data_IF_897101757803
#
_entry.id   IF_897101757803
#
_cell.length_a   1.000
_cell.length_b   1.000
_cell.length_c   1.000
_cell.angle_alpha   90.00
_cell.angle_beta   90.00
_cell.angle_gamma   90.00
#
_symmetry.space_group_name_H-M   'P 1'
#
loop_
_entity.id
_entity.type
_entity.pdbx_description
1 polymer ?
#
# COMPACT_ATOMS: atom_id res chain seq x y z
N UNK A 1 -2.33 11.57 33.81
CA UNK A 1 -2.31 11.25 32.27
C UNK A 1 -0.76 12.15 31.88
N UNK A 2 0.09 11.50 31.21
CA UNK A 2 1.44 12.20 31.06
C UNK A 2 0.84 12.85 29.76
N UNK A 3 1.07 14.22 29.96
CA UNK A 3 0.51 14.88 28.84
C UNK A 3 1.45 14.32 27.19
N UNK A 4 0.27 15.04 26.17
CA UNK A 4 0.74 14.62 25.05
C UNK A 4 2.23 15.37 24.41
N UNK A 5 2.86 14.96 24.49
CA UNK A 5 4.38 15.90 23.17
C UNK A 5 3.76 16.51 22.78
N UNK A 6 3.12 17.83 22.23
CA UNK A 6 3.32 18.08 20.91
C UNK A 6 4.20 18.63 20.40
N UNK A 7 4.54 18.07 18.60
CA UNK A 7 5.40 18.33 17.68
C UNK A 7 6.09 19.74 17.52
N UNK A 8 5.27 20.63 18.56
CA UNK A 8 4.94 21.96 18.23
C UNK A 8 4.32 22.41 16.88
N UNK A 9 4.08 23.83 16.99
CA UNK A 9 3.75 24.51 16.09
C UNK A 9 4.40 24.23 14.33
N UNK A 10 3.71 24.36 13.57
CA UNK A 10 4.12 23.77 12.01
C UNK A 10 4.83 25.47 11.37
N UNK A 11 5.98 25.53 10.99
CA UNK A 11 6.41 26.88 10.55
C UNK A 11 6.44 26.64 9.32
N UNK A 12 5.60 25.53 8.68
CA UNK A 12 5.65 26.15 7.17
C UNK A 12 6.52 25.70 6.11
N UNK A 13 7.76 24.96 6.40
CA UNK A 13 8.44 24.34 5.32
C UNK A 13 8.74 23.44 5.84
N UNK A 14 8.20 21.79 5.87
CA UNK A 14 8.85 20.83 6.28
C UNK A 14 10.54 20.19 5.92
N UNK A 15 11.10 19.67 6.90
CA UNK A 15 12.94 19.49 6.79
C UNK A 15 12.61 17.31 6.26
N UNK A 16 13.54 17.77 5.39
CA UNK A 16 13.74 16.58 5.22
C UNK A 16 14.70 15.78 6.60
N UNK A 17 14.59 16.15 7.58
CA UNK A 17 14.77 15.19 8.82
C UNK A 17 14.77 13.91 8.88
N UNK A 18 15.80 13.32 9.03
CA UNK A 18 15.35 11.46 8.68
C UNK A 18 15.35 10.94 7.09
N UNK A 19 14.85 11.79 6.42
CA UNK A 19 14.90 11.20 5.00
C UNK A 19 16.51 10.91 4.45
N UNK A 20 16.70 9.51 3.46
CA UNK A 20 17.79 8.87 3.65
C UNK A 20 18.04 9.88 2.00
N UNK A 21 19.65 10.45 2.21
CA UNK A 21 19.72 11.17 1.15
C UNK A 21 20.41 10.41 0.12
N UNK A 22 20.04 10.62 -0.80
CA UNK A 22 20.28 9.54 -2.02
C UNK A 22 21.97 10.09 -2.73
N UNK A 23 22.58 8.42 -2.28
CA UNK A 23 24.02 8.52 -2.62
C UNK A 23 23.97 8.04 -3.76
N UNK A 24 24.02 8.55 -4.60
CA UNK A 24 23.89 8.25 -6.47
C UNK A 24 25.21 7.18 -6.67
N UNK A 25 26.46 7.89 -6.24
CA UNK A 25 27.89 6.52 -6.43
C UNK A 25 27.26 5.10 -5.73
N UNK A 26 26.83 5.13 -4.62
CA UNK A 26 26.66 4.10 -4.29
C UNK A 26 24.67 2.90 -4.42
N UNK A 27 24.05 3.73 -5.38
CA UNK A 27 23.09 2.90 -6.04
C UNK A 27 22.85 2.36 -7.19
N UNK A 28 22.81 1.35 -7.24
CA UNK A 28 22.28 0.85 -9.11
C UNK A 28 20.69 1.17 -9.19
N UNK A 29 20.90 1.93 -9.98
CA UNK A 29 19.41 2.51 -10.34
C UNK A 29 18.35 0.91 -10.39
N UNK A 30 17.26 1.09 -10.09
CA UNK A 30 16.44 0.14 -10.36
C UNK A 30 15.77 0.74 -11.66
N UNK A 31 15.60 -0.09 -12.80
CA UNK A 31 14.75 0.99 -13.92
C UNK A 31 13.53 1.32 -13.83
N UNK A 32 12.97 1.88 -13.98
CA UNK A 32 11.54 2.33 -13.91
C UNK A 32 10.54 1.28 -15.18
N UNK A 33 9.57 0.64 -14.33
CA UNK A 33 8.66 -0.06 -15.23
C UNK A 33 8.12 0.85 -16.49
N UNK A 34 8.05 0.38 -17.67
CA UNK A 34 8.04 1.43 -18.91
C UNK A 34 6.43 1.92 -18.61
N UNK A 35 6.29 3.36 -19.09
CA UNK A 35 4.91 3.90 -18.78
C UNK A 35 3.68 2.26 -19.90
N UNK A 36 2.58 2.57 -19.40
CA UNK A 36 1.97 1.90 -20.38
C UNK A 36 1.89 2.51 -21.42
N UNK A 37 2.05 2.31 -23.16
CA UNK A 37 1.89 2.85 -23.61
C UNK A 37 0.77 3.22 -24.47
N UNK A 38 -0.38 2.22 -24.07
CA UNK A 38 -1.52 2.67 -24.22
C UNK A 38 -2.54 3.54 -23.47
N UNK A 39 -2.09 3.65 -22.40
CA UNK A 39 -2.35 4.99 -21.34
C UNK A 39 -2.82 6.14 -22.11
N UNK A 40 -3.76 6.90 -22.18
CA UNK A 40 -4.35 8.23 -22.81
C UNK A 40 -4.79 9.07 -22.29
N UNK A 41 -4.24 8.96 -20.77
CA UNK A 41 -4.39 10.29 -20.20
C UNK A 41 -3.35 11.13 -19.35
N UNK A 42 -2.28 10.57 -19.90
CA UNK A 42 -1.29 11.60 -20.23
C UNK A 42 -1.05 11.78 -21.31
N UNK A 43 -0.43 13.38 -21.54
CA UNK A 43 0.01 14.02 -22.84
C UNK A 43 1.49 13.46 -23.10
N UNK A 44 1.57 13.60 -24.36
CA UNK A 44 2.98 13.38 -25.09
C UNK A 44 4.31 13.59 -23.94
N UNK A 45 4.13 14.58 -22.63
CA UNK A 45 5.04 15.53 -22.21
C UNK A 45 4.78 14.62 -20.42
N UNK A 46 4.02 13.20 -20.41
CA UNK A 46 4.10 12.79 -19.62
C UNK A 46 3.09 13.31 -17.96
N UNK A 47 2.28 14.85 -18.69
CA UNK A 47 1.33 15.38 -17.37
C UNK A 47 -0.08 14.80 -18.09
N UNK A 48 -0.55 14.63 -16.83
CA UNK A 48 -2.24 14.21 -16.74
C UNK A 48 -3.11 14.85 -17.69
N UNK A 49 -4.11 14.81 -18.31
CA UNK A 49 -4.80 15.53 -19.04
C UNK A 49 -6.05 15.78 -18.19
N UNK A 50 -5.73 15.36 -17.35
CA UNK A 50 -7.01 15.80 -16.19
C UNK A 50 -6.36 16.33 -15.18
N UNK A 51 -5.98 17.63 -14.76
CA UNK A 51 -5.51 17.93 -13.58
C UNK A 51 -6.36 17.58 -12.50
N UNK A 52 -5.15 17.69 -11.05
CA UNK A 52 -5.40 17.81 -9.96
C UNK A 52 -6.79 18.47 -9.46
N UNK A 53 -7.52 18.37 -8.77
CA UNK A 53 -8.20 19.31 -8.29
C UNK A 53 -8.11 20.58 -7.41
N UNK A 54 -8.69 21.17 -8.07
CA UNK A 54 -8.47 22.88 -6.80
C UNK A 54 -8.82 22.57 -5.67
N UNK A 55 -7.96 23.06 -5.26
CA UNK A 55 -8.33 23.24 -3.76
C UNK A 55 -9.65 23.94 -3.41
N UNK A 56 -10.61 23.58 -2.43
CA UNK A 56 -11.87 24.48 -1.76
C UNK A 56 -11.62 24.02 -0.37
N UNK A 57 -12.25 24.92 -0.04
CA UNK A 57 -13.29 24.74 1.31
C UNK A 57 -14.47 24.33 1.75
N UNK A 58 -14.01 22.55 2.33
CA UNK A 58 -14.95 21.96 2.92
C UNK A 58 -16.29 22.81 3.43
N UNK A 59 -17.75 22.45 2.93
CA UNK A 59 -18.79 23.27 3.17
C UNK A 59 -19.09 22.67 4.64
N UNK A 60 -18.62 21.77 4.87
CA UNK A 60 -19.00 20.99 6.80
C UNK A 60 -18.22 21.64 7.56
N UNK A 61 -18.76 20.97 8.43
CA UNK A 61 -17.93 21.38 10.12
C UNK A 61 -17.25 22.67 10.63
N UNK A 62 -18.77 23.50 10.70
CA UNK A 62 -18.91 24.68 11.51
C UNK A 62 -19.00 24.57 12.57
N UNK A 63 -17.80 24.88 13.42
CA UNK A 63 -17.67 25.11 14.86
C UNK A 63 -19.13 25.14 15.73
N UNK A 64 -19.36 24.43 16.89
CA UNK A 64 -20.51 24.72 17.41
C UNK A 64 -20.62 25.59 17.92
N UNK A 65 -19.65 26.77 18.20
CA UNK A 65 -19.65 27.72 18.63
C UNK A 65 -19.69 29.44 18.02
N UNK A 66 -19.36 28.88 16.59
CA UNK A 66 -19.84 29.94 15.24
C UNK A 66 -18.37 30.36 15.33
N UNK A 67 -17.43 29.52 15.52
CA UNK A 67 -15.83 29.40 15.19
C UNK A 67 -15.92 28.63 13.78
N UNK A 68 -15.07 28.78 12.86
CA UNK A 68 -14.53 28.23 11.56
C UNK A 68 -13.95 26.80 12.05
N UNK A 69 -13.92 25.51 11.79
CA UNK A 69 -13.12 25.00 12.15
C UNK A 69 -12.00 24.96 11.24
N UNK A 70 -10.35 24.74 11.55
CA UNK A 70 -9.48 24.98 11.20
C UNK A 70 -9.10 23.07 10.79
N UNK A 71 -9.00 22.84 9.30
CA UNK A 71 -8.63 21.27 9.01
C UNK A 71 -7.38 21.42 8.36
N UNK A 72 -6.28 22.11 9.29
CA UNK A 72 -4.89 22.61 8.89
C UNK A 72 -3.67 21.36 9.71
N UNK A 73 -2.54 21.27 8.91
CA UNK A 73 -1.35 20.62 9.74
C UNK A 73 -0.74 21.49 10.96
N UNK A 74 -0.65 20.99 11.97
CA UNK A 74 0.19 21.83 13.51
C UNK A 74 1.20 21.82 13.65
N UNK A 75 2.33 20.77 12.26
CA UNK A 75 3.35 20.40 13.03
C UNK A 75 3.89 19.79 12.00
N UNK A 76 5.02 19.90 11.62
CA UNK A 76 5.70 18.91 10.64
C UNK A 76 5.40 17.36 10.86
N UNK A 77 5.51 16.77 11.87
CA UNK A 77 4.94 15.54 11.88
C UNK A 77 3.46 15.50 10.97
N UNK A 78 2.50 16.19 11.60
CA UNK A 78 1.63 16.19 10.32
C UNK A 78 1.39 16.63 9.39
N UNK A 79 2.33 17.52 8.50
CA UNK A 79 2.49 17.57 7.19
C UNK A 79 3.21 16.42 6.66
N UNK A 80 4.46 15.75 7.00
CA UNK A 80 4.63 14.70 6.44
C UNK A 80 3.95 13.38 6.88
N UNK A 81 3.03 13.59 7.28
CA UNK A 81 2.14 12.41 7.03
C UNK A 81 0.95 12.15 6.71
N UNK A 82 0.48 13.89 6.29
CA UNK A 82 -0.65 14.12 5.70
C UNK A 82 0.13 14.21 4.03
N UNK A 83 1.09 14.73 4.10
CA UNK A 83 1.80 14.58 2.44
C UNK A 83 2.02 13.17 2.14
N UNK A 84 2.21 12.26 3.12
CA UNK A 84 2.24 10.57 2.94
C UNK A 84 1.30 10.02 1.70
N UNK A 85 -0.07 10.58 2.67
CA UNK A 85 -1.19 10.35 2.78
C UNK A 85 -1.51 10.93 1.09
N UNK A 86 -1.27 11.72 0.94
CA UNK A 86 -1.97 13.27 -0.33
C UNK A 86 -1.02 11.35 -1.68
N UNK A 87 0.11 11.43 -1.23
CA UNK A 87 1.24 10.85 -2.46
C UNK A 87 0.31 9.39 -2.87
N UNK A 88 -0.33 8.66 -1.50
CA UNK A 88 -1.60 7.57 -1.82
C UNK A 88 -2.68 8.03 -2.48
N UNK A 89 -3.17 9.24 -2.16
CA UNK A 89 -4.64 9.24 -2.70
C UNK A 89 -3.94 9.56 -4.50
N UNK A 90 -3.06 10.34 -4.46
CA UNK A 90 -2.67 10.59 -5.98
C UNK A 90 -2.34 9.58 -6.55
N UNK A 91 -1.88 8.18 -6.12
CA UNK A 91 -1.46 6.86 -6.81
C UNK A 91 -2.96 6.18 -6.95
N UNK A 92 -3.56 6.13 -6.04
CA UNK A 92 -4.58 5.86 -6.43
C UNK A 92 -5.88 6.27 -7.43
N UNK A 93 -5.74 7.59 -7.36
CA UNK A 93 -6.96 8.23 -8.82
C UNK A 93 -6.03 8.13 -9.65
N UNK A 94 -4.68 8.20 -10.00
CA UNK A 94 -4.45 7.75 -11.00
C UNK A 94 -3.99 6.26 -11.47
N UNK A 95 -3.97 5.44 -10.38
CA UNK A 95 -4.18 3.65 -10.93
C UNK A 95 -5.56 3.18 -10.81
N UNK A 96 -6.47 3.67 -10.85
CA UNK A 96 -7.83 3.14 -11.45
C UNK A 96 -8.48 3.86 -12.60
N UNK A 97 -8.02 5.29 -12.83
CA UNK A 97 -8.00 5.51 -13.94
C UNK A 97 -7.55 5.12 -14.90
N UNK A 98 -5.97 4.56 -14.58
CA UNK A 98 -4.92 3.83 -15.70
C UNK A 98 -5.64 2.45 -15.77
N UNK A 99 -6.00 1.80 -15.29
CA UNK A 99 -6.49 0.57 -15.46
C UNK A 99 -7.80 0.82 -15.94
N UNK A 100 -8.72 1.21 -15.72
CA UNK A 100 -9.97 2.29 -17.04
C UNK A 100 -9.39 2.52 -18.11
N UNK A 101 -8.28 3.07 -18.58
CA UNK A 101 -7.94 3.57 -19.87
C UNK A 101 -6.96 2.02 -20.64
N UNK A 102 -6.21 1.34 -19.96
CA UNK A 102 -6.03 0.70 -20.91
C UNK A 102 -6.72 -0.95 -20.58
N UNK A 103 -7.74 -0.95 -20.26
CA UNK A 103 -8.77 -2.00 -20.12
C UNK A 103 -9.88 -1.71 -20.47
N UNK A 104 -10.96 -2.03 -21.77
CA UNK A 104 -11.39 -2.61 -21.85
C UNK A 104 -12.58 -2.74 -21.22
N UNK A 105 -14.13 -2.58 -21.81
CA UNK A 105 -15.47 -3.09 -20.92
C UNK A 105 -15.29 -4.93 -20.80
N UNK A 106 -15.09 -5.21 -22.27
CA UNK A 106 -14.85 -6.65 -23.20
C UNK A 106 -13.36 -7.50 -22.10
N UNK A 107 -12.09 -6.83 -21.85
CA UNK A 107 -11.32 -7.43 -21.56
C UNK A 107 -12.16 -7.53 -20.11
N UNK A 108 -12.37 -6.37 -18.90
CA UNK A 108 -13.04 -6.88 -17.93
C UNK A 108 -14.30 -8.33 -17.71
N UNK A 109 -14.73 -8.17 -18.80
CA UNK A 109 -16.25 -9.90 -19.49
C UNK A 109 -14.78 -10.84 -19.24
N UNK A 110 -13.88 -10.66 -20.23
CA UNK A 110 -12.91 -11.48 -20.19
C UNK A 110 -12.54 -12.25 -19.29
N UNK A 111 -11.66 -10.74 -18.14
CA UNK A 111 -11.54 -11.72 -16.87
C UNK A 111 -12.81 -12.18 -15.56
N UNK A 112 -13.68 -12.29 -16.21
CA UNK A 112 -15.28 -12.69 -15.17
C UNK A 112 -15.48 -11.40 -14.36
N UNK A 113 -15.50 -10.42 -14.65
CA UNK A 113 -15.94 -9.13 -14.02
C UNK A 113 -17.26 -8.70 -14.97
N UNK A 114 -18.10 -7.82 -14.44
CA UNK A 114 -18.93 -7.13 -14.84
C UNK A 114 -19.02 -5.38 -15.48
N UNK A 115 -19.35 -5.05 -16.54
CA UNK A 115 -19.71 -3.64 -16.59
C UNK A 115 -20.07 -2.84 -15.46
N UNK A 116 -20.73 -3.18 -14.15
CA UNK A 116 -21.26 -3.10 -13.03
C UNK A 116 -19.77 -2.77 -12.29
N UNK A 117 -18.88 -4.17 -12.18
CA UNK A 117 -17.68 -3.85 -11.64
C UNK A 117 -16.70 -2.72 -11.94
N UNK A 118 -16.30 -2.69 -13.32
CA UNK A 118 -15.96 -1.57 -13.82
C UNK A 118 -16.21 -0.13 -13.66
N UNK A 119 -17.92 0.03 -13.17
CA UNK A 119 -18.68 1.54 -13.22
C UNK A 119 -18.17 1.23 -11.65
N UNK A 120 -17.98 0.45 -10.84
CA UNK A 120 -17.64 0.79 -9.32
C UNK A 120 -16.20 1.80 -9.30
N UNK A 121 -15.01 0.85 -10.17
CA UNK A 121 -13.74 1.26 -10.43
C UNK A 121 -13.87 3.17 -10.12
N UNK A 122 -14.64 3.16 -11.85
CA UNK A 122 -14.70 4.30 -11.94
C UNK A 122 -15.18 5.67 -10.83
N UNK A 123 -16.27 5.00 -10.32
CA UNK A 123 -16.39 5.82 -8.73
C UNK A 123 -15.59 6.11 -7.81
N UNK A 124 -14.69 4.92 -7.70
CA UNK A 124 -13.99 5.12 -6.51
C UNK A 124 -12.60 6.03 -6.77
N UNK A 125 -12.62 6.17 -8.26
CA UNK A 125 -11.61 7.40 -8.72
C UNK A 125 -12.05 8.33 -8.38
N UNK A 126 -13.04 8.45 -8.32
CA UNK A 126 -14.11 10.16 -8.18
C UNK A 126 -14.25 10.34 -6.73
N UNK A 127 -13.53 9.28 -5.90
CA UNK A 127 -13.94 9.41 -4.56
C UNK A 127 -12.45 9.60 -4.24
N UNK A 128 -11.32 9.27 -5.10
CA UNK A 128 -10.06 9.65 -4.93
C UNK A 128 -9.73 10.96 -4.80
N UNK A 129 -10.57 12.09 -6.04
CA UNK A 129 -10.91 13.54 -6.40
C UNK A 129 -10.69 13.83 -4.94
N UNK A 130 -12.14 13.32 -3.95
CA UNK A 130 -12.72 13.97 -3.11
C UNK A 130 -11.32 14.11 -1.93
N UNK A 131 -10.63 12.83 -1.59
CA UNK A 131 -9.41 12.78 -1.01
C UNK A 131 -8.29 13.58 -0.91
N UNK A 132 -7.88 13.24 -2.17
CA UNK A 132 -6.46 14.38 -3.29
C UNK A 132 -6.64 15.91 -2.93
N UNK A 133 -8.34 16.18 -2.88
CA UNK A 133 -8.90 17.80 -2.89
C UNK A 133 -8.86 17.78 -0.89
N UNK A 134 -9.23 17.21 -0.10
CA UNK A 134 -9.05 17.20 1.12
C UNK A 134 -7.98 17.36 1.35
N UNK A 135 -6.96 16.40 1.24
CA UNK A 135 -5.32 16.56 1.80
C UNK A 135 -4.49 17.40 1.08
N UNK A 136 -4.87 18.06 0.30
CA UNK A 136 -4.18 19.24 -0.27
C UNK A 136 -4.61 20.67 -0.04
N UNK A 137 -6.04 20.83 0.57
CA UNK A 137 -6.67 21.48 1.28
C UNK A 137 -6.05 21.88 2.61
N UNK A 138 -5.73 20.91 3.27
CA UNK A 138 -5.09 20.85 4.75
C UNK A 138 -3.37 20.82 4.56
N UNK A 139 -3.05 20.68 3.64
CA UNK A 139 -1.09 21.24 3.38
C UNK A 139 -1.09 22.41 2.97
N UNK A 140 -2.09 23.13 2.39
CA UNK A 140 -1.77 24.35 1.37
C UNK A 140 -0.93 24.44 0.39
N UNK A 141 -0.28 25.26 0.22
CA UNK A 141 0.19 25.76 -1.48
C UNK A 141 1.62 24.64 -0.63
N UNK A 142 1.86 24.05 0.17
CA UNK A 142 3.19 22.92 -0.10
C UNK A 142 3.13 21.87 0.09
N UNK A 143 1.32 21.51 -0.72
CA UNK A 143 0.80 20.08 -0.93
C UNK A 143 1.64 19.60 -2.15
N UNK A 144 2.21 18.03 -2.05
CA UNK A 144 2.08 17.07 -3.30
C UNK A 144 1.72 17.82 -4.09
N UNK A 145 1.93 17.99 -5.15
CA UNK A 145 1.22 17.76 -6.59
C UNK A 145 1.50 16.06 -7.35
N UNK A 146 0.62 15.43 -8.08
CA UNK A 146 0.30 14.45 -8.65
C UNK A 146 1.95 14.18 -9.22
N UNK A 147 2.26 12.68 -9.32
CA UNK A 147 3.60 12.47 -10.50
C UNK A 147 2.66 11.67 -11.09
N UNK A 148 3.90 10.69 -11.93
CA UNK A 148 3.87 9.96 -13.31
C UNK A 148 4.08 9.01 -12.27
N UNK A 149 3.57 7.71 -12.75
CA UNK A 149 3.73 5.98 -12.30
C UNK A 149 3.95 4.86 -13.40
N UNK A 150 4.78 4.08 -12.51
CA UNK A 150 4.47 2.55 -13.47
C UNK A 150 3.84 1.30 -12.67
N UNK A 151 3.26 0.50 -13.10
CA UNK A 151 2.44 -0.08 -12.63
C UNK A 151 3.13 -1.75 -13.08
N UNK A 152 2.85 -2.73 -12.13
CA UNK A 152 3.20 -3.95 -13.05
C UNK A 152 2.89 -4.85 -13.48
N UNK A 153 0.68 -4.41 -13.39
CA UNK A 153 0.30 -5.24 -14.05
C UNK A 153 -0.32 -5.42 -15.15
N UNK A 154 -0.49 -6.59 -15.60
CA UNK A 154 -0.79 -6.40 -17.32
C UNK A 154 -2.22 -7.34 -17.96
N UNK A 155 -2.61 -7.70 -16.82
CA UNK A 155 -4.49 -8.29 -16.68
C UNK A 155 -5.20 -7.42 -15.89
N UNK A 156 -6.56 -7.59 -16.59
CA UNK A 156 -7.46 -7.10 -15.78
C UNK A 156 -7.57 -7.72 -14.19
N UNK A 157 -6.80 -8.71 -14.37
CA UNK A 157 -6.78 -9.80 -12.39
C UNK A 157 -5.58 -9.05 -11.35
N UNK A 158 -4.68 -8.71 -12.68
CA UNK A 158 -3.53 -8.32 -12.08
C UNK A 158 -3.32 -6.96 -11.24
N UNK A 159 -4.44 -6.27 -12.20
CA UNK A 159 -5.20 -4.74 -12.14
C UNK A 159 -5.40 -4.73 -10.67
N UNK A 160 -6.47 -6.12 -10.32
CA UNK A 160 -7.38 -5.75 -9.35
C UNK A 160 -6.71 -6.46 -8.39
N UNK A 161 -5.46 -7.07 -8.31
CA UNK A 161 -4.80 -7.51 -7.46
C UNK A 161 -3.97 -6.55 -6.81
N UNK A 162 -3.62 -5.88 -7.70
CA UNK A 162 -2.40 -4.84 -7.27
C UNK A 162 -3.54 -3.63 -6.73
N UNK A 163 -4.46 -3.31 -7.03
CA UNK A 163 -5.55 -2.65 -6.01
C UNK A 163 -5.91 -2.37 -5.08
N UNK A 164 -6.31 -3.87 -4.95
CA UNK A 164 -6.64 -4.49 -3.08
C UNK A 164 -5.56 -4.17 -2.16
N UNK A 165 -4.38 -4.23 -2.71
CA UNK A 165 -2.67 -4.44 -2.17
C UNK A 165 -2.23 -2.80 -1.81
N UNK A 166 -2.21 -1.95 -2.51
CA UNK A 166 -2.12 -1.08 -2.56
C UNK A 166 -2.99 -0.32 -1.71
N UNK A 167 -4.94 -0.02 -1.56
CA UNK A 167 -5.75 0.08 -0.83
C UNK A 167 -5.06 0.12 0.71
N UNK A 168 -4.98 -1.49 0.44
CA UNK A 168 -4.31 -1.84 1.96
C UNK A 168 -3.60 -1.26 2.92
N UNK A 169 -2.43 -0.79 1.82
CA UNK A 169 -1.04 -0.21 2.12
C UNK A 169 -1.51 1.25 2.27
N UNK A 170 -2.25 2.17 1.35
CA UNK A 170 -3.21 3.33 2.28
C UNK A 170 -3.58 3.58 3.44
N UNK A 171 -4.87 2.58 3.47
CA UNK A 171 -5.66 2.33 5.00
C UNK A 171 -4.35 1.59 5.73
N UNK A 172 -3.67 0.99 6.07
CA UNK A 172 -2.97 0.71 6.97
C UNK A 172 -1.97 2.05 6.99
N UNK A 173 -1.29 2.43 6.03
CA UNK A 173 -0.62 3.64 7.06
C UNK A 173 -1.14 4.69 7.73
N UNK A 174 -2.48 5.16 7.32
CA UNK A 174 -3.14 6.14 7.73
C UNK A 174 -3.29 6.03 9.40
N UNK A 175 -4.12 4.58 9.08
CA UNK A 175 -4.05 3.95 10.64
C UNK A 175 -3.15 4.09 11.90
N UNK A 176 -1.58 3.83 10.85
CA UNK A 176 0.18 3.76 11.35
C UNK A 176 -0.24 5.51 12.43
N UNK A 177 -0.78 6.28 11.78
CA UNK A 177 -0.20 7.62 12.20
C UNK A 177 -1.46 8.63 12.37
N UNK A 178 -2.48 7.93 12.77
CA UNK A 178 -3.78 9.16 12.90
C UNK A 178 -3.79 9.06 14.09
N UNK A 179 -3.38 8.53 15.25
CA UNK A 179 -3.86 8.56 16.78
C UNK A 179 -2.33 9.95 17.13
N UNK A 180 -1.22 9.88 15.88
CA UNK A 180 -0.26 10.79 16.39
C UNK A 180 -0.51 12.66 15.86
N UNK A 181 -1.13 12.25 15.40
CA UNK A 181 -1.44 13.88 14.69
C UNK A 181 -1.72 14.69 15.49
N UNK A 182 -1.26 15.99 15.43
CA UNK A 182 -1.51 17.25 16.30
C UNK A 182 -2.59 17.58 16.17
N UNK A 183 -3.15 17.89 14.93
CA UNK A 183 -4.38 18.02 14.46
C UNK A 183 -5.95 16.87 14.32
N UNK A 184 -6.42 17.36 15.11
CA UNK A 184 -7.57 16.00 15.98
C UNK A 184 -8.89 16.46 15.04
N UNK A 185 -9.10 17.80 14.01
CA UNK A 185 -9.77 18.09 13.04
C UNK A 185 -9.76 16.96 11.98
N UNK A 186 -7.94 17.34 11.24
CA UNK A 186 -7.24 16.36 10.23
C UNK A 186 -7.31 14.88 10.28
N UNK A 187 -7.16 14.35 11.88
CA UNK A 187 -7.69 13.07 12.00
C UNK A 187 -9.19 12.48 12.27
N UNK A 188 -10.22 13.53 12.59
CA UNK A 188 -11.57 13.08 12.36
C UNK A 188 -11.90 12.78 11.06
N UNK A 189 -10.79 13.99 10.16
CA UNK A 189 -11.46 13.49 8.20
C UNK A 189 -10.70 12.75 7.92
N UNK A 190 -9.07 12.14 8.11
CA UNK A 190 -9.12 10.96 7.96
C UNK A 190 -9.30 9.93 8.16
N UNK A 191 -9.85 9.87 9.41
CA UNK A 191 -11.01 8.75 9.71
C UNK A 191 -12.47 8.39 8.65
N UNK A 192 -12.64 9.58 8.36
CA UNK A 192 -13.80 9.50 7.37
C UNK A 192 -13.39 9.18 5.97
N UNK A 193 -12.32 9.40 5.60
CA UNK A 193 -12.06 8.72 4.18
C UNK A 193 -11.46 7.48 4.26
N UNK A 194 -10.91 7.18 4.96
CA UNK A 194 -9.96 5.71 5.42
C UNK A 194 -11.14 4.79 5.40
N UNK A 195 -12.41 5.18 5.90
CA UNK A 195 -13.53 4.31 6.15
C UNK A 195 -14.00 3.74 5.07
N UNK A 196 -13.61 4.69 3.59
CA UNK A 196 -14.19 4.85 2.51
C UNK A 196 -13.48 4.04 2.02
N UNK A 197 -11.78 3.77 1.79
CA UNK A 197 -11.17 3.10 0.80
C UNK A 197 -11.30 1.51 1.54
N UNK A 198 -11.75 1.55 2.68
CA UNK A 198 -11.76 -0.06 3.48
C UNK A 198 -12.74 -0.47 2.61
N UNK A 199 -13.74 -0.41 2.74
CA UNK A 199 -15.04 -0.59 1.66
C UNK A 199 -14.38 -0.35 -0.08
N UNK A 200 -13.46 0.29 -0.56
CA UNK A 200 -12.99 -0.35 -1.85
C UNK A 200 -12.14 -1.22 -1.97
N UNK A 201 -11.48 -1.45 -0.47
CA UNK A 201 -10.40 -2.80 -0.62
C UNK A 201 -11.21 -3.88 -0.76
N UNK A 202 -12.49 -3.71 0.34
CA UNK A 202 -13.90 -4.68 0.28
C UNK A 202 -14.25 -5.34 -1.28
N UNK A 203 -14.43 -4.35 -2.04
CA UNK A 203 -14.76 -5.11 -3.32
C UNK A 203 -14.07 -5.22 -3.99
N UNK A 204 -12.43 -4.59 -3.85
CA UNK A 204 -11.14 -5.41 -4.68
C UNK A 204 -11.20 -6.98 -4.61
N UNK A 205 -11.45 -7.15 -3.03
CA UNK A 205 -11.29 -8.71 -2.70
C UNK A 205 -12.87 -9.28 -3.10
N UNK A 206 -13.87 -8.68 -3.15
CA UNK A 206 -15.10 -9.22 -3.57
C UNK A 206 -14.93 -9.52 -5.24
N UNK A 207 -14.21 -8.54 -6.36
CA UNK A 207 -13.89 -9.23 -7.24
C UNK A 207 -13.08 -9.89 -7.56
N UNK A 208 -11.96 -10.40 -6.58
CA UNK A 208 -11.09 -11.65 -6.85
C UNK A 208 -11.38 -12.89 -6.03
N UNK A 209 -12.80 -12.83 -5.83
CA UNK A 209 -13.18 -13.83 -4.88
C UNK A 209 -11.94 -14.40 -3.37
N UNK A 210 -11.67 -13.47 -2.88
CA UNK A 210 -11.19 -13.24 -1.52
C UNK A 210 -12.36 -13.08 -0.54
N UNK A 211 -12.00 -13.05 1.04
CA UNK A 211 -13.07 -12.53 1.83
C UNK A 211 -13.12 -10.90 1.97
N UNK A 212 -14.41 -10.42 1.86
CA UNK A 212 -14.35 -9.17 1.47
C UNK A 212 -13.95 -8.55 2.90
N UNK A 213 -14.14 -9.08 3.89
CA UNK A 213 -13.95 -8.51 5.48
C UNK A 213 -13.43 -9.22 5.91
N UNK A 214 -12.01 -9.79 6.17
CA UNK A 214 -11.20 -10.71 6.30
C UNK A 214 -11.11 -11.10 7.77
N UNK A 215 -10.89 -9.68 8.60
CA UNK A 215 -9.89 -9.79 10.10
C UNK A 215 -11.30 -8.55 10.73
N UNK A 216 -11.41 -8.96 11.91
CA UNK A 216 -11.93 -7.97 13.38
C UNK A 216 -11.49 -6.59 13.28
N UNK A 217 -9.81 -6.11 13.30
CA UNK A 217 -9.60 -5.14 13.48
C UNK A 217 -8.38 -5.06 11.83
N UNK A 218 -8.79 -2.92 11.57
CA UNK A 218 -7.53 -3.15 10.70
C UNK A 218 -6.45 -2.59 11.42
N UNK A 219 -5.31 -2.92 10.58
CA UNK A 219 -3.55 -3.20 10.92
C UNK A 219 -2.95 -1.29 10.60
N UNK A 220 -2.85 -1.03 11.55
CA UNK A 220 -1.48 0.14 11.35
C UNK A 220 -0.16 -0.18 10.86
N UNK A 221 0.48 0.87 9.89
CA UNK A 221 1.93 0.32 9.97
C UNK A 221 2.56 1.58 9.94
N UNK A 222 4.02 1.53 10.20
CA UNK A 222 4.43 3.11 10.33
C UNK A 222 4.79 3.44 8.74
N UNK A 223 5.13 4.77 9.10
CA UNK A 223 4.70 5.83 7.64
C UNK A 223 6.09 5.10 7.22
N UNK A 224 7.23 5.34 6.98
CA UNK A 224 8.43 4.61 6.19
C UNK A 224 7.87 3.26 5.40
N UNK A 225 7.44 2.33 6.50
CA UNK A 225 6.66 1.45 5.59
C UNK A 225 5.71 1.29 4.68
N UNK A 226 4.74 2.47 4.84
CA UNK A 226 3.83 3.19 3.55
C UNK A 226 4.64 3.49 2.39
N UNK A 227 5.49 4.50 2.70
CA UNK A 227 6.34 5.00 1.74
C UNK A 227 7.25 3.97 1.27
N UNK A 228 7.68 2.82 1.93
CA UNK A 228 8.85 1.74 1.36
C UNK A 228 7.73 1.53 0.03
N UNK A 229 6.56 0.83 0.12
CA UNK A 229 5.86 -0.23 -0.50
C UNK A 229 5.13 1.35 -1.67
N UNK A 230 4.66 2.59 -1.12
CA UNK A 230 4.16 3.29 -2.37
C UNK A 230 5.06 3.91 -3.44
N UNK A 231 6.55 4.04 -2.76
CA UNK A 231 7.37 4.90 -3.29
C UNK A 231 8.18 4.11 -4.77
N UNK A 232 8.34 2.92 -4.63
CA UNK A 232 8.63 2.08 -5.90
C UNK A 232 7.91 2.01 -7.29
N UNK A 233 6.71 3.05 -6.84
CA UNK A 233 5.91 2.65 -8.32
C UNK A 233 5.83 4.09 -8.45
N UNK A 234 6.33 5.02 -8.16
CA UNK A 234 6.08 6.70 -8.51
C UNK A 234 7.95 6.87 -9.25
N UNK A 235 7.30 6.96 -11.04
CA UNK A 235 8.63 7.15 -11.85
C UNK A 235 9.17 8.41 -11.85
N UNK A 236 8.46 9.32 -11.70
CA UNK A 236 8.69 10.81 -11.22
C UNK A 236 8.22 11.86 -10.66
N UNK A 237 8.20 12.82 -10.41
CA UNK A 237 7.56 13.77 -9.82
C UNK A 237 8.34 15.43 -10.04
N UNK A 238 7.24 16.41 -10.14
CA UNK A 238 8.25 17.92 -10.23
C UNK A 238 8.82 18.70 -9.47
N UNK A 239 9.54 18.72 -10.15
CA UNK A 239 11.06 19.42 -9.98
C UNK A 239 10.87 20.15 -8.35
N UNK A 240 9.82 20.58 -7.95
CA UNK A 240 9.82 21.60 -6.71
C UNK A 240 9.00 20.85 -5.68
N UNK A 241 8.63 19.98 -6.00
CA UNK A 241 7.74 19.28 -4.61
C UNK A 241 8.80 18.51 -3.51
N UNK A 242 8.62 18.90 -2.59
CA UNK A 242 9.17 18.91 -1.25
C UNK A 242 8.99 16.94 -0.77
N UNK A 243 10.41 16.75 -0.74
CA UNK A 243 10.64 15.37 -0.11
C UNK A 243 10.29 14.93 0.74
N UNK A 244 9.90 13.98 0.39
CA UNK A 244 9.35 12.75 2.19
C UNK A 244 10.55 12.89 3.06
N UNK A 245 10.37 12.74 4.14
CA UNK A 245 11.62 12.61 5.53
C UNK A 245 11.48 11.01 5.51
N UNK A 246 10.17 10.15 5.05
CA UNK A 246 10.31 8.67 5.32
C UNK A 246 11.12 7.69 4.44
N UNK A 247 11.85 7.24 5.56
CA UNK A 247 12.92 6.29 4.91
C UNK A 247 12.44 5.16 3.84
N UNK A 248 12.71 4.59 2.83
CA UNK A 248 12.72 3.47 2.56
C UNK A 248 13.69 2.53 2.96
N UNK A 249 13.21 1.10 2.98
CA UNK A 249 13.80 -0.07 3.56
C UNK A 249 14.11 -1.01 2.40
N UNK A 250 14.57 -2.02 2.47
CA UNK A 250 15.00 -3.34 1.46
C UNK A 250 13.76 -3.83 0.70
N UNK A 251 13.49 -4.70 0.11
CA UNK A 251 11.65 -5.20 0.01
C UNK A 251 11.74 -6.47 0.07
N UNK A 252 11.34 -7.12 0.86
CA UNK A 252 11.31 -8.90 1.08
C UNK A 252 10.37 -9.19 0.55
N UNK A 253 10.76 -10.15 -0.19
CA UNK A 253 9.71 -11.30 -0.82
C UNK A 253 9.33 -12.75 -0.08
N UNK A 254 7.94 -13.01 -0.90
CA UNK A 254 7.70 -14.57 -0.37
C UNK A 254 7.56 -14.99 -1.30
N UNK A 255 8.60 -16.44 -1.69
CA UNK A 255 8.93 -16.86 -2.62
C UNK A 255 7.64 -17.87 -2.54
N UNK A 256 6.90 -18.41 -1.98
CA UNK A 256 5.73 -18.84 -1.64
C UNK A 256 4.35 -18.38 -1.40
N UNK A 257 3.97 -17.28 -1.62
CA UNK A 257 2.70 -16.79 -1.02
C UNK A 257 1.91 -17.56 -1.19
N UNK A 258 0.83 -17.18 -0.10
CA UNK A 258 -0.33 -17.97 -0.15
C UNK A 258 -1.59 -17.46 -1.39
N UNK A 259 -1.73 -16.33 -1.15
CA UNK A 259 -2.32 -15.43 -2.29
C UNK A 259 -1.82 -16.25 -3.96
N UNK A 260 -2.49 -16.70 -4.79
CA UNK A 260 -2.10 -17.53 -5.93
C UNK A 260 -2.17 -16.17 -7.08
N UNK A 261 -2.84 -15.19 -6.95
CA UNK A 261 -3.00 -14.05 -7.67
C UNK A 261 -1.82 -13.24 -7.69
N UNK A 262 -0.87 -13.63 -8.66
CA UNK A 262 0.86 -13.46 -8.89
C UNK A 262 0.99 -12.87 -10.48
N UNK A 263 2.21 -12.61 -10.73
CA UNK A 263 2.36 -12.54 -12.18
C UNK A 263 3.05 -13.49 -12.55
N UNK A 264 3.53 -14.59 -12.23
CA UNK A 264 4.30 -15.81 -12.41
C UNK A 264 3.86 -17.00 -11.71
N UNK A 265 3.74 -18.51 -12.10
CA UNK A 265 3.45 -18.92 -11.38
C UNK A 265 4.56 -19.41 -9.98
N UNK A 266 5.83 -18.51 -10.51
CA UNK A 266 7.01 -18.84 -9.79
C UNK A 266 7.64 -17.36 -8.67
N UNK A 267 6.52 -16.56 -9.25
CA UNK A 267 6.96 -15.11 -8.73
C UNK A 267 6.20 -15.15 -7.26
N UNK A 268 6.61 -13.85 -6.98
CA UNK A 268 5.95 -13.05 -5.70
C UNK A 268 5.05 -12.41 -6.20
N UNK A 269 3.58 -12.19 -5.45
CA UNK A 269 2.98 -10.68 -6.18
C UNK A 269 3.27 -9.84 -6.29
N UNK A 270 2.54 -8.94 -7.32
CA UNK A 270 2.98 -7.92 -8.16
C UNK A 270 3.54 -6.88 -7.21
N UNK A 271 3.27 -6.67 -5.90
CA UNK A 271 3.11 -5.98 -4.83
C UNK A 271 4.73 -5.97 -4.46
N UNK A 272 5.28 -7.06 -4.24
CA UNK A 272 6.53 -7.73 -3.47
C UNK A 272 7.82 -7.34 -4.77
N UNK A 273 7.70 -6.24 -5.23
CA UNK A 273 8.90 -5.59 -5.69
C UNK A 273 9.48 -6.08 -6.93
N UNK A 274 8.70 -6.99 -7.47
CA UNK A 274 8.67 -7.12 -9.20
C UNK A 274 8.97 -5.99 -10.40
N UNK A 275 10.13 -6.45 -10.38
CA UNK A 275 10.72 -4.93 -11.38
C UNK A 275 11.37 -5.89 -12.94
N UNK A 276 10.59 -6.20 -13.98
CA UNK A 276 10.71 -6.40 -14.83
C UNK A 276 10.23 -6.59 -16.27
N UNK A 277 10.96 -6.55 -17.47
CA UNK A 277 9.99 -6.85 -18.66
C UNK A 277 9.70 -8.06 -18.82
N UNK A 278 8.48 -7.99 -18.72
CA UNK A 278 7.51 -8.93 -18.62
C UNK A 278 6.39 -9.19 -20.30
N UNK A 279 6.65 -9.76 -21.13
CA UNK A 279 6.26 -10.21 -22.13
C UNK A 279 4.56 -10.92 -21.37
N UNK A 280 3.39 -10.63 -21.93
CA UNK A 280 2.80 -11.26 -21.54
C UNK A 280 3.04 -12.82 -22.35
N UNK A 281 2.50 -13.16 -21.09
CA UNK A 281 2.76 -14.58 -20.87
C UNK A 281 0.78 -15.10 -21.64
N UNK A 282 0.93 -15.85 -22.67
CA UNK A 282 0.03 -16.30 -22.59
C UNK A 282 -1.00 -17.51 -21.62
N UNK A 283 -0.20 -18.07 -20.95
CA UNK A 283 -0.64 -18.68 -20.17
C UNK A 283 -0.99 -17.98 -18.66
N UNK A 284 -0.59 -16.83 -18.93
CA UNK A 284 -1.61 -16.42 -18.01
C UNK A 284 -3.34 -15.60 -17.99
N UNK A 285 -3.50 -16.10 -19.34
CA UNK A 285 -5.02 -15.86 -19.17
C UNK A 285 -5.80 -17.00 -19.09
N UNK A 286 -4.62 -18.35 -17.97
CA UNK A 286 -5.80 -19.70 -17.45
C UNK A 286 -5.25 -19.09 -16.28
N UNK A 287 -5.79 -18.52 -15.49
CA UNK A 287 -5.65 -19.21 -13.55
C UNK A 287 -6.36 -20.38 -13.62
N UNK A 288 -5.73 -21.15 -13.04
CA UNK A 288 -5.98 -22.55 -12.45
C UNK A 288 -7.20 -21.96 -11.70
N UNK A 289 -8.27 -22.97 -11.92
CA UNK A 289 -9.52 -23.01 -11.24
C UNK A 289 -9.94 -22.96 -9.82
N UNK A 290 -8.70 -23.10 -9.09
CA UNK A 290 -8.75 -23.38 -7.84
C UNK A 290 -7.65 -21.95 -7.06
N UNK A 291 -7.14 -21.18 -8.10
CA UNK A 291 -6.90 -19.76 -7.18
C UNK A 291 -7.83 -18.86 -7.43
N UNK A 292 -7.80 -17.93 -7.23
CA UNK A 292 -8.48 -16.23 -6.93
C UNK A 292 -9.50 -16.26 -6.55
N UNK A 293 -10.60 -17.08 -7.81
CA UNK A 293 -11.62 -16.46 -8.01
C UNK A 293 -12.34 -17.79 -7.01
N UNK A 294 -11.98 -18.47 -6.63
CA UNK A 294 -12.67 -19.41 -5.64
C UNK A 294 -13.10 -20.21 -6.88
N UNK A 295 -13.28 -21.36 -6.56
CA UNK A 295 -14.05 -22.54 -7.50
C UNK A 295 -14.89 -21.93 -8.88
N UNK A 296 -14.12 -22.03 -10.07
CA UNK A 296 -14.57 -21.57 -11.27
C UNK A 296 -15.68 -22.71 -11.43
N UNK A 297 -15.74 -23.57 -10.81
CA UNK A 297 -16.60 -24.93 -11.18
C UNK A 297 -18.09 -24.08 -10.35
N UNK A 298 -17.90 -23.49 -9.34
CA UNK A 298 -19.17 -22.97 -8.95
C UNK A 298 -19.53 -21.37 -9.29
N UNK A 299 -19.09 -20.73 -9.83
CA UNK A 299 -18.94 -19.52 -10.06
C UNK A 299 -18.86 -18.79 -11.69
N UNK A 300 -17.89 -19.89 -12.23
CA UNK A 300 -17.92 -20.07 -13.68
C UNK A 300 -16.47 -18.92 -13.77
N UNK A 301 -16.24 -18.84 -14.80
CA UNK A 301 -14.86 -17.38 -14.91
C UNK A 301 -15.52 -16.06 -14.43
N UNK A 302 -16.61 -16.08 -13.91
CA UNK A 302 -16.69 -14.64 -12.86
C UNK A 302 -16.96 -14.96 -11.51
N UNK A 303 -15.49 -14.27 -11.01
CA UNK A 303 -15.38 -14.34 -9.72
C UNK A 303 -16.89 -13.42 -9.10
N UNK A 304 -17.14 -12.58 -9.67
CA UNK A 304 -18.72 -11.79 -10.11
C UNK A 304 -18.29 -11.53 -8.64
N UNK A 305 -19.09 -10.57 -7.73
CA UNK A 305 -19.36 -9.83 -6.33
C UNK A 305 -19.93 -10.66 -5.64
N UNK A 306 -19.78 -11.88 -5.90
CA UNK A 306 -20.25 -12.97 -5.30
C UNK A 306 -19.42 -13.55 -4.33
N UNK A 307 -19.67 -13.22 -3.25
CA UNK A 307 -18.69 -14.16 -2.09
C UNK A 307 -18.52 -15.36 -2.13
N UNK A 308 -17.51 -16.54 -2.74
CA UNK A 308 -17.71 -17.35 -2.84
C UNK A 308 -18.24 -17.98 -1.37
N UNK A 309 -19.06 -18.96 -1.46
CA UNK A 309 -19.71 -19.20 -0.20
C UNK A 309 -19.10 -20.33 0.04
N UNK A 310 -18.12 -21.02 -0.33
CA UNK A 310 -17.90 -22.09 -0.16
C UNK A 310 -16.30 -21.78 0.70
N UNK A 311 -15.75 -20.48 0.57
CA UNK A 311 -14.75 -19.94 1.61
C UNK A 311 -14.86 -20.01 2.47
N UNK A 312 -14.91 -21.64 3.23
CA UNK A 312 -14.66 -21.73 4.88
C UNK A 312 -13.40 -21.63 5.10
N UNK A 313 -12.33 -21.75 4.25
CA UNK A 313 -10.87 -22.28 4.66
C UNK A 313 -9.79 -21.16 4.00
N UNK A 314 -8.89 -20.21 5.09
CA UNK A 314 -8.19 -19.63 4.06
C UNK A 314 -7.06 -20.12 3.08
N UNK A 315 -6.22 -19.31 2.47
CA UNK A 315 -5.24 -19.41 1.45
C UNK A 315 -4.25 -19.95 2.30
N UNK A 316 -4.09 -20.11 3.39
CA UNK A 316 -2.75 -19.87 4.11
C UNK A 316 -3.56 -20.48 5.78
N UNK A 317 -2.33 -20.83 6.28
CA UNK A 317 -2.27 -21.66 7.93
C UNK A 317 -1.36 -21.30 8.64
N UNK A 318 -1.35 -21.61 9.86
CA UNK A 318 -0.59 -21.53 11.32
C UNK A 318 0.33 -22.30 11.12
N UNK A 319 1.71 -22.57 10.81
CA UNK A 319 3.08 -23.22 10.73
C UNK A 319 3.08 -23.62 9.19
N UNK A 320 2.28 -22.90 8.62
CA UNK A 320 2.98 -23.04 7.32
C UNK A 320 4.45 -22.58 6.41
N UNK A 321 5.42 -23.14 6.27
CA UNK A 321 6.29 -22.20 6.10
C UNK A 321 6.54 -21.16 5.25
N UNK A 322 7.08 -20.47 5.40
CA UNK A 322 7.36 -18.93 4.80
C UNK A 322 9.00 -18.80 3.91
N UNK A 323 9.02 -19.23 2.44
CA UNK A 323 10.26 -18.80 2.24
C UNK A 323 10.53 -17.37 1.64
N UNK A 324 11.69 -17.15 2.00
CA UNK A 324 11.90 -15.44 1.99
C UNK A 324 13.35 -15.23 0.80
N UNK A 325 12.93 -14.16 0.53
CA UNK A 325 14.11 -13.85 0.03
C UNK A 325 14.46 -12.26 -0.07
N UNK A 326 15.39 -11.40 0.10
CA UNK A 326 15.24 -9.77 0.37
C UNK A 326 16.65 -9.14 -0.52
N UNK A 327 16.41 -7.85 -0.44
CA UNK A 327 17.57 -7.16 -1.17
C UNK A 327 18.14 -6.67 -0.34
N UNK A 328 19.64 -6.02 -0.80
CA UNK A 328 20.51 -6.07 -0.27
C UNK A 328 20.14 -4.04 -0.11
N UNK A 329 20.43 -3.34 0.74
CA UNK A 329 20.10 -1.92 0.91
C UNK A 329 21.53 -1.25 0.16
N UNK A 330 21.09 0.41 0.05
CA UNK A 330 21.47 0.62 -1.72
C UNK A 330 20.96 0.86 -2.44
N UNK A 331 19.65 0.39 -3.35
CA UNK A 331 18.96 0.67 -4.50
C UNK A 331 18.45 1.86 -4.29
N UNK A 332 18.59 2.70 -5.30
CA UNK A 332 17.89 3.61 -5.85
C UNK A 332 16.13 3.36 -6.36
N UNK A 333 15.11 4.26 -5.33
CA UNK A 333 14.24 3.78 -5.55
C UNK A 333 13.47 5.21 -5.52
N UNK A 334 11.68 5.24 -5.78
CA UNK A 334 10.82 6.54 -5.51
C UNK A 334 11.29 7.38 -6.75
N UNK A 335 11.14 8.77 -6.60
CA UNK A 335 10.34 9.69 -7.85
C UNK A 335 11.79 10.48 -8.36
N UNK A 336 12.17 9.97 -9.40
CA UNK A 336 13.22 9.67 -10.57
C UNK A 336 14.28 9.30 -9.46
N UNK A 337 14.57 8.34 -8.45
CA UNK A 337 15.27 7.04 -7.90
C UNK A 337 16.17 8.66 -6.92
N UNK A 338 15.23 9.50 -6.47
CA UNK A 338 16.05 10.03 -5.27
C UNK A 338 16.23 9.57 -4.20
N UNK A 339 15.52 8.23 -3.59
CA UNK A 339 15.63 7.84 -2.69
C UNK A 339 16.59 6.66 -2.53
N UNK A 340 17.09 6.20 -1.67
CA UNK A 340 18.10 4.98 -1.61
C UNK A 340 17.08 3.96 -0.47
N UNK A 341 17.22 3.09 -0.94
CA UNK A 341 17.07 1.77 0.32
C UNK A 341 18.32 1.78 1.56
N UNK A 342 18.01 1.49 2.82
CA UNK A 342 18.83 1.78 4.05
C UNK A 342 18.31 0.77 4.69
N UNK A 343 19.11 0.53 5.95
CA UNK A 343 18.88 -0.10 6.93
C UNK A 343 20.14 0.16 7.88
N UNK A 344 19.65 0.46 9.47
CA UNK A 344 20.40 0.58 10.38
C UNK A 344 20.55 -0.87 11.25
N UNK A 345 19.67 -1.52 10.91
CA UNK A 345 19.44 -3.04 11.56
C UNK A 345 20.93 -3.91 11.65
N UNK A 346 20.77 -5.00 12.86
CA UNK A 346 21.83 -6.36 12.58
C UNK A 346 21.34 -7.30 11.10
N UNK A 347 22.25 -8.13 11.62
CA UNK A 347 21.69 -9.29 11.07
C UNK A 347 20.44 -9.73 11.09
N UNK A 348 19.68 -10.46 10.24
CA UNK A 348 18.35 -10.92 10.09
C UNK A 348 18.24 -11.62 11.46
N UNK A 349 17.36 -11.90 12.17
CA UNK A 349 17.33 -12.87 12.89
C UNK A 349 15.46 -13.36 13.40
N UNK A 350 14.69 -12.22 13.33
CA UNK A 350 13.77 -13.02 13.37
C UNK A 350 12.53 -12.32 12.36
N UNK A 351 11.39 -12.57 11.95
CA UNK A 351 10.15 -12.44 10.79
C UNK A 351 9.40 -11.53 12.10
N UNK A 352 9.14 -10.41 11.82
CA UNK A 352 7.86 -9.98 13.00
C UNK A 352 6.49 -10.45 11.73
N UNK A 353 5.43 -10.17 12.43
CA UNK A 353 4.02 -10.17 11.77
C UNK A 353 3.12 -9.40 12.06
N UNK A 354 3.20 -8.27 11.48
CA UNK A 354 2.11 -7.57 12.21
C UNK A 354 0.96 -7.24 10.96
N UNK A 355 -0.41 -8.11 11.92
CA UNK A 355 -1.57 -8.27 11.49
C UNK A 355 -2.66 -7.93 12.91
N UNK A 356 -3.18 -7.00 12.11
CA UNK A 356 -4.36 -6.17 13.45
C UNK A 356 -4.29 -5.76 14.23
N UNK A 357 -4.08 -5.79 15.08
CA UNK A 357 -3.37 -5.30 16.47
C UNK A 357 -2.45 -6.06 17.30
N UNK A 358 -1.80 -7.03 16.81
CA UNK A 358 -0.72 -8.17 16.78
C UNK A 358 0.41 -7.60 16.16
N UNK A 359 1.62 -7.88 17.31
CA UNK A 359 3.30 -7.82 16.52
C UNK A 359 3.51 -9.15 17.20
N UNK A 360 3.63 -9.98 16.31
CA UNK A 360 3.91 -11.87 16.62
C UNK A 360 5.42 -11.83 15.91
N UNK A 361 6.51 -12.40 16.35
CA UNK A 361 7.90 -12.53 16.44
C UNK A 361 8.16 -14.56 15.72
N UNK A 362 8.55 -14.84 14.83
CA UNK A 362 8.84 -16.02 14.22
C UNK A 362 10.39 -16.20 13.66
N UNK A 363 11.36 -16.89 14.77
CA UNK A 363 12.49 -17.08 14.08
C UNK A 363 12.78 -17.71 12.60
N UNK A 364 13.57 -16.43 12.16
CA UNK A 364 14.16 -17.23 10.49
C UNK A 364 15.36 -18.01 10.39
N UNK A 365 15.37 -18.64 9.46
CA UNK A 365 16.06 -19.62 9.54
C UNK A 365 16.64 -19.01 8.08
N UNK A 366 18.20 -19.21 8.01
CA UNK A 366 19.59 -18.44 7.12
C UNK A 366 19.44 -19.83 5.89
N UNK A 367 19.41 -19.61 5.08
CA UNK A 367 19.39 -20.11 3.85
C UNK A 367 20.78 -19.71 2.96
N UNK A 368 20.85 -18.39 2.87
CA UNK A 368 22.02 -17.75 2.15
C UNK A 368 22.11 -16.66 2.89
N UNK A 369 22.74 -15.74 1.85
CA UNK A 369 22.97 -14.18 2.53
C UNK A 369 21.52 -13.24 2.35
N UNK A 370 21.01 -14.27 1.56
CA UNK A 370 19.68 -12.75 0.96
C UNK A 370 18.37 -13.57 1.26
N UNK A 371 18.88 -14.96 1.58
CA UNK A 371 17.77 -16.26 1.78
C UNK A 371 17.27 -16.66 2.67
N UNK A 372 16.33 -16.96 3.25
CA UNK A 372 15.51 -17.71 4.40
C UNK A 372 14.34 -18.14 4.53
N UNK A 373 13.71 -18.89 5.18
CA UNK A 373 12.18 -19.63 5.88
C UNK A 373 12.27 -19.27 7.42
N UNK A 374 10.98 -18.99 7.04
CA UNK A 374 10.09 -18.82 8.68
C UNK A 374 9.10 -19.73 8.66
N UNK A 375 8.16 -20.47 9.76
CA UNK A 375 6.98 -20.54 9.49
C UNK A 375 5.77 -19.22 9.75
N UNK A 376 5.03 -19.86 9.39
CA UNK A 376 3.17 -18.63 9.29
C UNK A 376 2.47 -18.18 11.41
N UNK A 377 2.51 -17.59 12.14
CA UNK A 377 2.13 -18.14 13.24
C UNK A 377 0.66 -17.69 13.11
N UNK A 378 -0.30 -17.68 14.43
CA UNK A 378 -1.12 -17.70 14.35
C UNK A 378 -1.84 -16.09 14.43
N UNK A 379 -1.28 -15.04 15.02
CA UNK A 379 -1.16 -14.05 14.87
C UNK A 379 -3.07 -13.30 15.38
N UNK A 380 -3.40 -14.30 16.32
CA UNK A 380 -4.95 -14.50 16.85
C UNK A 380 -4.49 -13.31 17.75
N UNK A 381 -5.48 -11.64 17.82
CA UNK A 381 -5.68 -11.01 18.54
C UNK A 381 -6.65 -11.57 19.81
N UNK A 382 -7.31 -12.24 19.91
CA UNK A 382 -8.26 -13.11 20.42
C UNK A 382 -8.71 -14.53 19.34
N UNK A 383 -9.18 -15.20 20.22
CA UNK A 383 -9.46 -16.63 20.44
C UNK A 383 -10.53 -16.74 18.96
N UNK A 384 -10.45 -17.46 17.95
CA UNK A 384 -11.43 -17.59 16.80
C UNK A 384 -11.57 -16.19 15.80
N UNK A 385 -10.00 -15.05 16.15
CA UNK A 385 -9.68 -14.47 15.28
C UNK A 385 -9.38 -15.17 13.72
N UNK A 386 -9.98 -14.50 12.55
CA UNK A 386 -9.76 -14.58 11.26
C UNK A 386 -8.12 -14.40 10.70
N UNK A 387 -7.39 -13.97 11.28
CA UNK A 387 -6.05 -13.52 11.09
C UNK A 387 -5.10 -14.09 9.82
N UNK A 388 -5.55 -15.49 9.29
CA UNK A 388 -4.96 -15.89 8.34
C UNK A 388 -5.73 -15.47 6.70
N UNK A 389 -6.81 -14.47 7.46
CA UNK A 389 -7.84 -14.36 6.03
C UNK A 389 -7.18 -13.10 5.14
N UNK A 390 -6.37 -12.62 6.01
CA UNK A 390 -5.81 -10.64 5.06
C UNK A 390 -4.67 -10.81 4.89
N UNK A 391 -4.26 -10.10 4.48
CA UNK A 391 -2.57 -8.93 4.47
C UNK A 391 -1.94 -8.71 5.65
N UNK A 392 -0.98 -9.51 6.09
CA UNK A 392 0.07 -9.14 7.44
C UNK A 392 1.15 -8.53 6.64
N UNK A 393 1.50 -7.55 7.27
CA UNK A 393 3.17 -6.76 6.73
C UNK A 393 3.74 -7.51 7.65
N UNK A 394 4.95 -8.04 6.80
CA UNK A 394 5.83 -8.78 7.20
C UNK A 394 7.24 -7.79 7.23
N UNK A 395 8.10 -8.21 8.17
CA UNK A 395 9.68 -7.38 8.23
C UNK A 395 10.57 -8.31 8.77
N UNK A 396 11.69 -8.51 7.90
CA UNK A 396 13.17 -9.06 8.73
C UNK A 396 13.56 -8.30 10.08
N UNK A 397 13.75 -8.64 11.07
CA UNK A 397 14.20 -8.04 11.66
C UNK A 397 15.37 -8.34 12.76
N UNK A 398 15.99 -7.48 12.84
CA UNK A 398 17.61 -8.21 14.04
C UNK A 398 17.04 -8.32 15.62
N UNK A 399 16.19 -7.92 15.89
CA UNK A 399 15.66 -7.73 17.48
C UNK A 399 14.24 -8.42 17.41
N UNK A 400 13.62 -8.86 18.59
CA UNK A 400 12.01 -9.10 18.69
C UNK A 400 11.42 -8.27 19.73
N UNK A 401 11.31 -7.13 19.78
CA UNK A 401 11.35 -6.40 20.72
C UNK A 401 9.95 -6.04 20.71
N UNK A 402 9.44 -6.18 21.97
CA UNK A 402 8.27 -6.01 22.54
C UNK A 402 7.04 -4.26 21.89
N UNK A 403 6.60 -4.37 20.79
CA UNK A 403 5.96 -3.22 20.94
C UNK A 403 4.18 -3.04 20.48
N UNK A 404 3.54 -2.26 20.52
CA UNK A 404 2.08 -1.98 20.41
C UNK A 404 1.65 -1.54 19.10
N UNK A 405 0.36 -1.48 18.81
CA UNK A 405 -0.05 -0.26 17.39
C UNK A 405 0.28 0.86 17.89
N UNK A 406 0.44 1.33 19.11
CA UNK A 406 0.46 2.95 19.31
C UNK A 406 2.07 3.33 19.19
N UNK A 407 2.91 2.28 19.20
CA UNK A 407 4.33 2.78 19.34
C UNK A 407 5.43 1.62 18.02
N UNK A 408 4.89 1.18 17.29
CA UNK A 408 4.62 0.11 16.29
C UNK A 408 6.21 1.07 15.65
N UNK A 409 5.99 2.22 15.19
CA UNK A 409 7.06 2.82 14.66
C UNK A 409 8.46 2.67 15.31
N UNK A 410 8.53 2.59 16.57
CA UNK A 410 9.70 2.38 16.92
C UNK A 410 10.44 0.81 16.50
N UNK A 411 9.68 -0.31 15.79
CA UNK A 411 10.39 -1.03 15.13
C UNK A 411 11.71 -0.66 14.03
N UNK A 412 12.03 0.51 13.30
CA UNK A 412 12.00 0.89 12.12
C UNK A 412 13.65 0.56 11.95
N UNK A 413 14.06 0.77 13.19
CA UNK A 413 15.80 0.98 13.49
C UNK A 413 16.29 -0.37 13.27
N UNK A 414 15.17 -1.25 13.76
CA UNK A 414 15.61 -2.91 13.61
C UNK A 414 15.35 -3.87 12.33
N UNK A 415 14.43 -2.90 11.77
CA UNK A 415 14.16 -3.51 10.05
C UNK A 415 14.92 -3.87 8.82
N UNK A 416 15.28 -5.20 8.95
CA UNK A 416 16.52 -5.51 7.77
C UNK A 416 15.67 -5.15 6.31
N UNK A 417 14.68 -5.95 6.20
CA UNK A 417 13.55 -5.49 4.75
C UNK A 417 12.26 -5.87 5.68
N UNK A 418 11.62 -5.42 4.13
CA UNK A 418 9.92 -4.94 4.44
C UNK A 418 9.73 -5.84 3.00
N UNK A 419 8.03 -6.82 3.57
CA UNK A 419 7.03 -6.83 2.65
C UNK A 419 5.98 -7.38 2.70
N UNK A 420 4.86 -7.70 2.57
CA UNK A 420 3.49 -8.20 2.30
C UNK A 420 3.42 -9.93 2.50
N UNK A 421 2.28 -10.39 3.30
CA UNK A 421 2.09 -11.78 3.42
C UNK A 421 1.06 -11.93 2.81
N UNK A 422 0.02 -12.25 2.27
CA UNK A 422 -1.28 -12.30 1.52
C UNK A 422 -1.61 -13.94 2.45
N UNK A 423 -2.58 -14.15 2.84
CA UNK A 423 -2.92 -15.51 3.71
C UNK A 423 -3.92 -15.59 3.12
N UNK A 424 -4.80 -14.64 2.93
CA UNK A 424 -6.16 -15.20 2.17
C UNK A 424 -6.48 -13.87 1.34
#
# INVERSE_FOLDING_TARGET
MTGFTSHGPYSGTPTTIGAVMANTTLATAIAPLPPNPTATYYNAQGVLLNPAPAPYTPNGGLGTNGTEPRYMVNSDFDFESIALGLYQEWIELDLFNNGLAVFSEEDFLEAGLTAEDRAYIAFMAIQETGHATLLTNMLGEAAPVQCTYNYPFRTVREFIDFNQKITRVGESGVWGFINHLDSREVAQMLSQSIATEARQQMSFRQMLGLHPMPVWFETGIPQSWAWTFLSQYISSCPANQTRLAWQNLPNLFVVNQANPNRLSPNDTAPFEGYVGNRTLDPAYSTIPSNESCVNLNVTGYNCGPAIARNRSEPLSFPGKQVNLTWQAPGLAIGPNNSYVTSTTAGQPQFVAWVSQLNLTYTPLTLTGNYSGYTYQPASEVYQGDPAANDTMFIALTDSDIFLTPFNLSMINPHVVALGLYQAG
#
